data_IF_197203665558
#
_entry.id   IF_197203665558
#
_cell.length_a   1.000
_cell.length_b   1.000
_cell.length_c   1.000
_cell.angle_alpha   90.00
_cell.angle_beta   90.00
_cell.angle_gamma   90.00
#
_symmetry.space_group_name_H-M   'P 1'
#
loop_
_entity.id
_entity.type
_entity.pdbx_description
1 polymer ?
#
# COMPACT_ATOMS: atom_id res chain seq x y z
N UNK A 1 19.58 26.93 -42.99
CA UNK A 1 20.60 27.07 -42.08
C UNK A 1 19.74 27.38 -40.53
N UNK A 2 19.66 26.60 -39.54
CA UNK A 2 19.55 26.85 -38.10
C UNK A 2 18.44 27.49 -37.84
N UNK A 3 16.94 27.46 -37.49
CA UNK A 3 16.13 27.63 -36.58
C UNK A 3 16.16 26.54 -35.62
N UNK A 4 16.80 26.33 -34.44
CA UNK A 4 16.84 25.87 -33.58
C UNK A 4 15.85 25.01 -32.82
N UNK A 5 16.19 23.95 -32.21
CA UNK A 5 14.82 23.11 -31.64
C UNK A 5 14.36 24.20 -30.39
N UNK A 6 13.47 24.24 -30.09
CA UNK A 6 12.66 24.41 -29.00
C UNK A 6 12.29 23.11 -28.09
N UNK A 7 12.85 22.55 -27.42
CA UNK A 7 12.62 22.00 -26.37
C UNK A 7 11.87 22.98 -25.60
N UNK A 8 10.37 22.41 -26.24
CA UNK A 8 8.93 22.14 -24.95
C UNK A 8 9.74 22.40 -23.48
N UNK A 9 9.81 23.29 -22.66
CA UNK A 9 10.08 23.04 -21.63
C UNK A 9 8.68 22.45 -21.26
N UNK A 10 8.36 21.02 -20.51
CA UNK A 10 7.36 20.41 -19.93
C UNK A 10 7.40 21.69 -18.28
N UNK A 11 6.85 22.72 -18.50
CA UNK A 11 6.14 23.41 -17.65
C UNK A 11 4.97 22.36 -17.15
N UNK A 12 5.67 21.83 -15.84
CA UNK A 12 4.74 21.32 -15.07
C UNK A 12 2.91 22.22 -15.06
N UNK A 13 2.02 21.80 -15.75
CA UNK A 13 0.87 22.65 -15.15
C UNK A 13 0.83 22.78 -13.50
N UNK A 14 0.69 23.74 -13.00
CA UNK A 14 -0.08 24.14 -11.82
C UNK A 14 -1.40 23.48 -11.62
N UNK A 15 -1.47 22.21 -10.71
CA UNK A 15 -2.83 21.70 -9.57
C UNK A 15 -3.65 22.89 -9.98
N UNK A 16 -4.73 22.58 -10.51
CA UNK A 16 -6.09 23.37 -10.45
C UNK A 16 -6.78 23.48 -9.25
N UNK A 17 -7.52 24.61 -8.65
CA UNK A 17 -7.56 24.46 -7.47
C UNK A 17 -9.11 23.37 -7.29
N UNK A 18 -9.84 22.92 -8.22
CA UNK A 18 -10.85 21.58 -8.56
C UNK A 18 -10.10 20.29 -7.94
N UNK A 19 -8.63 20.40 -8.37
CA UNK A 19 -8.15 19.07 -8.08
C UNK A 19 -7.62 18.96 -6.81
N UNK A 20 -7.06 20.13 -6.18
CA UNK A 20 -6.89 20.56 -4.64
C UNK A 20 -7.95 20.23 -4.27
N UNK A 21 -9.06 20.68 -4.23
CA UNK A 21 -9.98 20.62 -3.42
C UNK A 21 -10.99 19.07 -3.48
N UNK A 22 -10.67 18.81 -4.59
CA UNK A 22 -10.91 16.78 -4.93
C UNK A 22 -9.89 15.83 -4.08
N UNK A 23 -9.00 16.38 -3.75
CA UNK A 23 -7.65 15.71 -2.98
C UNK A 23 -7.81 15.78 -1.59
N UNK A 24 -8.13 16.85 -1.07
CA UNK A 24 -8.67 17.40 0.66
C UNK A 24 -10.04 16.30 0.58
N UNK A 25 -10.89 16.27 -0.21
CA UNK A 25 -11.91 15.54 0.31
C UNK A 25 -11.72 13.94 -0.19
N UNK A 26 -11.29 13.86 -0.78
CA UNK A 26 -10.94 11.96 -0.78
C UNK A 26 -9.89 11.88 0.47
N UNK A 27 -9.00 12.61 0.86
CA UNK A 27 -7.99 12.51 2.26
C UNK A 27 -8.70 12.12 3.44
N UNK A 28 -9.92 13.31 3.29
CA UNK A 28 -11.02 13.50 4.69
C UNK A 28 -11.42 12.38 4.51
N UNK A 29 -11.81 12.02 3.30
CA UNK A 29 -13.19 10.77 3.36
C UNK A 29 -12.61 9.33 3.91
N UNK A 30 -11.09 9.38 3.27
CA UNK A 30 -10.68 7.70 3.83
C UNK A 30 -10.08 8.14 5.05
N UNK A 31 -9.64 9.26 5.62
CA UNK A 31 -9.52 9.24 7.11
C UNK A 31 -10.48 8.61 8.02
N UNK A 32 -11.75 9.58 7.59
CA UNK A 32 -13.25 9.53 8.46
C UNK A 32 -13.32 7.89 8.72
N UNK A 33 -13.45 7.25 7.47
CA UNK A 33 -14.14 6.28 6.96
C UNK A 33 -13.17 5.21 7.36
N UNK A 34 -11.59 4.99 7.24
CA UNK A 34 -10.84 4.28 7.51
C UNK A 34 -10.91 4.18 9.57
N UNK A 35 -10.90 5.87 10.08
CA UNK A 35 -10.60 5.89 11.12
C UNK A 35 -11.99 5.51 11.87
N UNK A 36 -13.20 5.48 11.34
CA UNK A 36 -14.43 5.47 11.56
C UNK A 36 -14.65 3.41 11.93
N UNK A 37 -14.39 3.02 10.61
CA UNK A 37 -14.37 1.35 10.95
C UNK A 37 -13.18 1.01 11.45
N UNK A 38 -11.95 1.27 11.64
CA UNK A 38 -10.84 0.87 12.93
C UNK A 38 -11.62 1.18 14.22
N UNK A 39 -12.32 1.95 14.57
CA UNK A 39 -12.99 1.97 16.09
C UNK A 39 -14.09 1.14 16.14
N UNK A 40 -14.93 0.50 14.96
CA UNK A 40 -15.64 -0.55 15.69
C UNK A 40 -15.22 -1.51 15.65
N UNK A 41 -14.26 -1.82 14.50
CA UNK A 41 -13.40 -2.96 14.35
C UNK A 41 -12.65 -3.33 15.79
N UNK A 42 -12.36 -2.09 16.47
CA UNK A 42 -11.67 -2.64 18.42
C UNK A 42 -13.00 -2.59 19.31
N UNK A 43 -14.22 -1.61 18.97
CA UNK A 43 -15.20 -2.29 19.95
C UNK A 43 -15.81 -3.88 19.41
N UNK A 44 -15.48 -4.52 18.26
CA UNK A 44 -16.10 -5.65 18.09
C UNK A 44 -14.98 -6.90 19.16
N UNK A 45 -13.52 -6.24 19.58
CA UNK A 45 -12.50 -6.93 19.70
C UNK A 45 -11.61 -7.60 19.02
N UNK A 46 -11.52 -6.75 17.72
CA UNK A 46 -10.70 -6.91 16.37
C UNK A 46 -9.64 -5.78 16.10
N UNK A 47 -8.71 -6.36 15.81
CA UNK A 47 -7.39 -5.42 15.73
C UNK A 47 -7.43 -3.98 14.87
N UNK A 48 -7.25 -2.63 15.13
CA UNK A 48 -8.19 -1.46 14.25
C UNK A 48 -7.47 -1.74 13.03
N UNK A 49 -7.03 -2.28 12.34
CA UNK A 49 -6.19 -2.82 10.97
C UNK A 49 -7.74 -3.22 10.24
N UNK A 50 -8.03 -3.94 10.61
CA UNK A 50 -9.55 -5.37 10.18
C UNK A 50 -10.07 -3.58 9.14
N UNK A 51 -10.68 -3.05 10.50
CA UNK A 51 -11.41 -1.78 9.80
C UNK A 51 -11.06 -1.10 9.00
N UNK A 52 -9.74 -0.77 9.18
CA UNK A 52 -9.14 0.11 7.87
C UNK A 52 -8.92 -0.66 6.60
N UNK A 53 -8.78 -1.91 6.60
CA UNK A 53 -8.89 -2.40 5.19
C UNK A 53 -9.79 -2.30 4.68
N UNK A 54 -11.21 -2.90 5.62
CA UNK A 54 -12.25 -2.64 5.27
C UNK A 54 -12.76 -1.47 4.70
N UNK A 55 -12.54 -0.05 5.00
CA UNK A 55 -12.60 0.89 4.43
C UNK A 55 -11.83 1.21 3.12
N UNK A 56 -10.74 0.51 3.06
CA UNK A 56 -10.00 0.35 1.88
C UNK A 56 -10.63 -0.20 0.63
N UNK A 57 -11.22 -1.69 1.26
CA UNK A 57 -12.36 -2.20 0.13
C UNK A 57 -13.62 -1.72 0.01
N UNK A 58 -14.15 -0.71 0.92
CA UNK A 58 -15.55 -0.32 0.58
C UNK A 58 -15.50 1.20 -0.11
N UNK A 59 -14.53 1.70 -0.11
CA UNK A 59 -14.31 3.06 -0.85
C UNK A 59 -13.70 3.08 -2.24
N UNK A 60 -12.87 1.28 -2.78
CA UNK A 60 -12.21 1.08 -3.54
C UNK A 60 -12.92 0.64 -4.55
N UNK A 61 -12.43 0.67 -5.73
CA UNK A 61 -13.29 0.16 -6.85
C UNK A 61 -13.70 -0.91 -6.79
N UNK A 62 -13.51 -2.15 -5.89
CA UNK A 62 -13.82 -3.06 -6.12
C UNK A 62 -15.56 -3.23 -5.44
N UNK A 63 -15.57 -2.56 -4.23
CA UNK A 63 -17.49 -2.52 -3.92
C UNK A 63 -17.74 -1.00 -4.60
N UNK A 64 -16.94 0.35 -3.86
CA UNK A 64 -17.82 1.49 -4.72
C UNK A 64 -18.24 1.22 -5.95
N UNK A 65 -16.93 0.90 -6.54
CA UNK A 65 -17.16 0.96 -8.24
C UNK A 65 -17.80 0.21 -8.95
N UNK A 66 -18.43 -0.63 -8.24
CA UNK A 66 -19.38 -1.88 -8.61
C UNK A 66 -20.90 -1.18 -8.07
N UNK A 67 -20.73 -0.39 -7.15
CA UNK A 67 -22.41 -0.07 -6.41
C UNK A 67 -22.66 0.98 -7.36
N UNK A 68 -21.65 1.61 -7.44
CA UNK A 68 -22.07 3.19 -7.33
C UNK A 68 -20.87 3.51 -8.84
N UNK A 69 -20.90 3.23 -10.12
CA UNK A 69 -19.89 3.23 -10.71
C UNK A 69 -18.98 5.00 -11.21
N UNK A 70 -20.63 5.88 -11.67
CA UNK A 70 -20.30 7.38 -11.68
C UNK A 70 -19.84 7.95 -10.27
N UNK A 71 -20.53 7.24 -9.03
CA UNK A 71 -19.69 8.06 -8.01
C UNK A 71 -18.41 7.93 -7.82
N UNK A 72 -18.13 6.74 -7.45
CA UNK A 72 -16.75 6.20 -7.24
C UNK A 72 -15.62 6.94 -8.37
N UNK A 73 -15.64 7.38 -9.81
CA UNK A 73 -15.31 7.83 -10.82
C UNK A 73 -15.23 9.69 -10.51
N UNK A 74 -16.26 9.71 -10.13
CA UNK A 74 -16.62 11.14 -9.72
C UNK A 74 -15.60 12.24 -8.25
N UNK A 75 -15.43 10.63 -7.08
CA UNK A 75 -15.18 10.93 -6.38
C UNK A 75 -13.31 10.87 -6.18
N UNK A 76 -12.82 9.34 -7.06
CA UNK A 76 -11.49 9.02 -7.07
C UNK A 76 -11.53 8.85 -8.77
N UNK A 77 -11.29 9.85 -9.29
CA UNK A 77 -10.92 9.84 -11.00
C UNK A 77 -9.61 8.85 -11.17
N UNK A 78 -9.52 7.98 -11.83
CA UNK A 78 -8.05 7.48 -12.35
C UNK A 78 -7.45 8.11 -13.07
N UNK A 79 -7.43 9.56 -13.21
CA UNK A 79 -6.19 10.83 -13.69
C UNK A 79 -4.92 10.93 -12.77
N UNK A 80 -4.16 10.27 -13.41
CA UNK A 80 -2.89 10.43 -12.99
C UNK A 80 -2.16 11.15 -12.26
N UNK A 81 -2.53 12.86 -12.19
CA UNK A 81 -2.34 13.89 -10.71
C UNK A 81 -2.97 13.53 -10.01
N UNK A 82 -3.89 13.25 -9.99
CA UNK A 82 -4.98 12.95 -8.56
C UNK A 82 -4.41 11.50 -7.79
N UNK A 83 -3.79 10.16 -8.09
CA UNK A 83 -3.62 9.59 -7.54
C UNK A 83 -2.21 10.16 -7.31
N UNK A 84 -1.63 10.32 -7.58
CA UNK A 84 -0.19 10.72 -7.56
C UNK A 84 -0.31 11.87 -6.17
N UNK A 85 -1.33 12.24 -6.02
CA UNK A 85 -1.23 13.23 -5.07
C UNK A 85 -1.48 12.46 -3.36
N UNK A 86 -2.55 11.45 -3.71
CA UNK A 86 -2.87 10.43 -2.43
C UNK A 86 -1.44 9.43 -2.51
N UNK A 87 -0.74 9.02 -3.49
CA UNK A 87 0.71 8.41 -3.17
C UNK A 87 1.36 8.75 -2.67
N UNK A 88 1.95 10.29 -2.78
CA UNK A 88 2.53 11.31 -1.41
C UNK A 88 2.63 11.55 -0.32
N UNK A 89 1.29 11.22 -0.14
CA UNK A 89 0.63 11.24 1.18
C UNK A 89 0.98 9.85 2.20
N UNK A 90 0.98 9.04 0.98
CA UNK A 90 0.55 7.69 1.75
C UNK A 90 2.20 7.02 1.99
N UNK A 91 2.98 7.56 1.15
CA UNK A 91 5.19 7.33 1.02
C UNK A 91 5.16 8.08 2.55
N UNK A 92 4.57 9.56 2.31
CA UNK A 92 5.10 9.94 3.86
C UNK A 92 4.55 9.20 5.16
N UNK A 93 3.39 8.84 4.75
CA UNK A 93 2.37 8.43 6.37
C UNK A 93 3.65 6.83 6.70
N UNK A 94 3.80 5.97 5.10
CA UNK A 94 4.95 5.16 5.35
C UNK A 94 6.17 5.30 5.99
N UNK A 95 6.41 6.92 5.12
CA UNK A 95 8.33 7.04 5.92
C UNK A 95 8.20 7.28 7.45
N UNK A 96 6.91 8.03 7.82
CA UNK A 96 6.47 8.29 9.14
C UNK A 96 6.20 7.13 10.43
N UNK A 97 6.00 6.08 10.05
CA UNK A 97 5.54 4.78 10.55
C UNK A 97 6.97 4.28 10.80
N UNK A 98 7.70 4.15 9.49
CA UNK A 98 9.03 3.53 9.62
C UNK A 98 10.11 4.06 10.75
N UNK A 99 10.42 5.88 10.51
CA UNK A 99 11.12 6.51 11.16
C UNK A 99 10.36 6.32 12.95
N UNK A 100 8.89 6.49 13.11
CA UNK A 100 8.32 5.78 14.77
C UNK A 100 9.17 4.62 15.19
N UNK A 101 8.84 3.57 14.39
CA UNK A 101 9.11 2.14 14.49
C UNK A 101 10.66 2.10 15.11
N UNK A 102 11.52 3.02 13.88
CA UNK A 102 13.36 2.84 13.98
C UNK A 102 13.54 3.61 15.48
N UNK A 103 12.38 4.59 16.00
CA UNK A 103 12.89 5.16 17.37
C UNK A 103 12.24 4.45 18.66
N UNK A 104 11.39 3.68 18.38
CA UNK A 104 10.73 2.52 19.07
C UNK A 104 11.37 1.45 19.53
N UNK A 105 12.63 0.76 18.37
CA UNK A 105 13.16 -0.10 18.45
C UNK A 105 14.44 0.01 19.68
N UNK A 106 14.65 -0.90 20.59
CA UNK A 106 15.84 -1.10 20.89
C UNK A 106 17.13 -2.03 20.25
N UNK A 107 17.44 -1.27 19.66
CA UNK A 107 19.45 -1.79 18.57
C UNK A 107 20.17 -2.63 20.19
N UNK A 108 19.71 -1.92 21.22
CA UNK A 108 21.18 -2.59 21.89
C UNK A 108 20.72 -3.41 22.57
N UNK A 109 19.49 -3.55 22.46
CA UNK A 109 18.72 -5.14 23.12
C UNK A 109 19.18 -5.96 21.97
N UNK A 110 18.60 -5.94 21.08
CA UNK A 110 18.46 -6.17 19.72
C UNK A 110 20.61 -7.46 19.49
N UNK A 111 21.12 -6.32 19.59
CA UNK A 111 22.77 -6.43 19.36
C UNK A 111 23.11 -7.66 19.98
N UNK A 112 22.47 -7.57 21.44
CA UNK A 112 23.26 -8.05 22.91
C UNK A 112 22.32 -9.54 22.64
N UNK A 113 20.99 -9.76 21.99
CA UNK A 113 20.58 -11.32 21.36
C UNK A 113 21.15 -11.52 20.32
N UNK A 114 21.90 -10.85 19.47
CA UNK A 114 22.08 -11.19 18.29
C UNK A 114 21.60 -13.01 17.33
N UNK A 115 22.47 -13.16 18.19
CA UNK A 115 22.44 -14.82 17.94
C UNK A 115 21.27 -15.24 17.34
N UNK A 116 20.24 -15.19 19.14
CA UNK A 116 18.75 -15.32 18.97
C UNK A 116 17.79 -14.58 17.95
N UNK A 117 18.31 -13.43 17.92
CA UNK A 117 17.01 -12.47 16.94
C UNK A 117 17.46 -12.94 15.54
N UNK A 118 18.80 -13.32 15.47
CA UNK A 118 19.29 -13.50 13.78
C UNK A 118 18.91 -14.96 13.27
N UNK A 119 18.72 -16.16 14.17
CA UNK A 119 18.26 -17.51 13.97
C UNK A 119 16.36 -17.15 13.92
N UNK A 120 15.54 -16.44 14.79
CA UNK A 120 14.30 -16.11 15.21
C UNK A 120 13.90 -15.27 13.67
N UNK A 121 14.51 -14.18 13.07
CA UNK A 121 14.31 -13.70 11.90
C UNK A 121 14.47 -14.35 10.61
N UNK A 122 15.65 -15.29 10.97
CA UNK A 122 16.13 -16.04 9.42
C UNK A 122 14.90 -17.04 9.24
N UNK A 123 14.21 -17.86 10.27
CA UNK A 123 13.46 -18.51 10.73
C UNK A 123 11.98 -17.98 10.22
N UNK A 124 11.66 -16.66 10.65
CA UNK A 124 10.38 -15.60 10.46
C UNK A 124 10.16 -15.31 9.17
N UNK A 125 11.66 -15.16 8.39
CA UNK A 125 11.64 -14.85 6.78
C UNK A 125 11.57 -15.81 6.03
N UNK A 126 12.46 -16.97 5.94
CA UNK A 126 12.49 -18.39 5.39
C UNK A 126 11.57 -18.77 4.74
N UNK A 127 10.37 -19.62 6.08
CA UNK A 127 9.04 -20.00 6.23
C UNK A 127 8.50 -19.60 5.98
N UNK A 128 7.96 -18.72 5.74
CA UNK A 128 6.80 -17.96 4.78
C UNK A 128 7.51 -18.00 3.33
N UNK A 129 8.49 -16.95 3.15
CA UNK A 129 9.28 -17.17 1.93
C UNK A 129 9.43 -18.29 1.02
N UNK A 130 9.55 -19.15 1.85
CA UNK A 130 9.28 -20.65 0.72
C UNK A 130 7.79 -21.09 0.76
N UNK A 131 7.35 -20.66 1.55
CA UNK A 131 5.49 -21.20 1.53
C UNK A 131 5.19 -20.08 0.46
N UNK A 132 5.73 -19.10 0.28
CA UNK A 132 4.44 -18.13 -0.54
C UNK A 132 5.33 -18.38 -2.31
N UNK A 133 6.47 -18.74 -2.15
CA UNK A 133 6.70 -19.45 -3.54
C UNK A 133 6.71 -20.83 -4.21
N UNK A 134 6.29 -21.45 -3.27
CA UNK A 134 5.78 -23.16 -3.58
C UNK A 134 4.26 -22.74 -3.89
N UNK A 135 3.70 -21.81 -3.29
CA UNK A 135 1.96 -21.15 -3.09
C UNK A 135 1.86 -20.71 -4.82
N UNK A 136 2.96 -20.03 -5.35
CA UNK A 136 2.77 -19.35 -6.57
C UNK A 136 3.39 -20.57 -7.77
N UNK A 137 4.28 -21.36 -7.28
CA UNK A 137 4.09 -22.48 -8.12
C UNK A 137 3.10 -23.39 -8.53
N UNK A 138 2.02 -23.68 -6.90
CA UNK A 138 1.11 -24.42 -7.27
C UNK A 138 -0.19 -23.56 -7.87
N UNK A 139 -0.39 -22.67 -7.72
CA UNK A 139 -1.65 -21.99 -8.36
C UNK A 139 -1.59 -22.00 -9.86
N UNK A 140 -3.12 -21.98 -10.28
CA UNK A 140 -3.90 -22.18 -11.24
C UNK A 140 -3.14 -21.19 -12.48
N UNK A 141 -3.02 -21.32 -13.71
CA UNK A 141 -2.41 -20.42 -14.17
C UNK A 141 -3.43 -19.04 -15.26
N UNK A 142 -4.54 -19.85 -14.56
CA UNK A 142 -5.70 -18.79 -14.49
C UNK A 142 -5.31 -17.31 -13.56
N UNK A 143 -5.22 -17.62 -12.87
CA UNK A 143 -4.49 -16.18 -11.94
C UNK A 143 -3.22 -15.80 -12.33
N UNK A 144 -2.41 -16.67 -12.88
CA UNK A 144 -0.98 -15.58 -13.57
C UNK A 144 -1.31 -14.48 -14.64
N UNK A 145 -0.48 -13.48 -14.69
CA UNK A 145 -0.68 -12.58 -15.97
C UNK A 145 -0.28 -13.07 -17.15
N UNK A 146 0.49 -14.08 -17.50
CA UNK A 146 1.14 -15.01 -18.08
C UNK A 146 1.55 -15.94 -17.80
N UNK A 147 2.04 -17.06 -18.56
CA UNK A 147 2.14 -18.18 -18.24
C UNK A 147 4.12 -18.04 -18.02
N UNK A 148 4.67 -17.19 -18.79
CA UNK A 148 6.04 -17.14 -18.59
C UNK A 148 6.06 -16.59 -17.44
N UNK A 149 5.79 -15.81 -16.24
CA UNK A 149 5.48 -15.00 -15.66
C UNK A 149 5.54 -15.58 -13.88
N UNK A 150 5.62 -16.59 -14.44
CA UNK A 150 5.49 -17.79 -12.64
C UNK A 150 6.98 -17.62 -11.91
N UNK A 151 7.62 -17.72 -12.29
CA UNK A 151 8.83 -17.23 -11.36
C UNK A 151 8.50 -15.99 -11.00
N UNK A 152 8.34 -14.75 -11.16
CA UNK A 152 8.11 -13.48 -10.68
C UNK A 152 7.03 -13.66 -9.71
N UNK A 153 5.96 -13.94 -10.40
CA UNK A 153 4.62 -14.15 -9.36
C UNK A 153 5.01 -14.52 -7.89
N UNK A 154 5.78 -15.62 -8.19
CA UNK A 154 5.89 -16.71 -7.00
C UNK A 154 7.41 -15.56 -6.01
N UNK A 155 8.33 -15.11 -6.43
CA UNK A 155 9.15 -14.56 -5.43
C UNK A 155 8.21 -13.45 -5.02
N UNK A 156 7.11 -12.65 -5.81
CA UNK A 156 6.46 -11.56 -5.45
C UNK A 156 5.39 -12.25 -4.44
N UNK A 157 4.85 -13.26 -4.02
CA UNK A 157 4.17 -13.77 -2.94
C UNK A 157 5.02 -14.21 -1.94
N UNK A 158 6.08 -14.84 -2.53
CA UNK A 158 7.18 -15.11 -1.57
C UNK A 158 7.40 -13.84 -0.24
N UNK A 159 7.72 -12.66 -1.38
CA UNK A 159 8.07 -11.69 -0.54
C UNK A 159 7.21 -11.19 0.03
N UNK A 160 5.60 -10.98 0.09
CA UNK A 160 4.98 -10.30 0.03
C UNK A 160 4.85 -11.04 1.66
N UNK A 161 4.27 -12.90 1.96
CA UNK A 161 4.56 -12.91 2.60
C UNK A 161 5.18 -13.40 3.90
N UNK A 162 6.95 -12.87 3.79
CA UNK A 162 7.85 -12.89 4.64
C UNK A 162 7.86 -11.23 5.02
N UNK A 163 7.30 -10.39 4.75
CA UNK A 163 7.15 -9.51 5.48
C UNK A 163 6.39 -9.13 6.49
N UNK A 164 6.66 -8.98 7.76
CA UNK A 164 5.70 -8.36 8.92
C UNK A 164 5.64 -7.13 9.40
N UNK A 165 4.43 -6.92 9.44
CA UNK A 165 4.22 -5.34 10.14
C UNK A 165 4.75 -5.43 12.16
N UNK A 166 4.63 -4.56 12.61
CA UNK A 166 4.97 -4.06 13.86
C UNK A 166 2.85 -4.03 14.28
N UNK A 167 2.22 -4.80 14.99
CA UNK A 167 1.39 -4.14 15.19
C UNK A 167 0.65 -2.62 15.62
N UNK A 168 -1.02 -3.04 15.07
CA UNK A 168 -1.55 -1.09 14.61
C UNK A 168 -2.69 -1.74 15.90
#
# INVERSE_FOLDING_TARGET
MGRKGAKTLNIVEPLGEHALLLFLLQFVLLLVVARTLGQVATRLGLPSVVGELLAGFLLGPTLFGNLAPGLQEYVFPQEAAQVHLLEVVSWLGVIMLLILTGLETDVALIARKGKKAAAISLGGIAVPFASGVALGFFIPEEFLTGPDKRLVFALFIGTAMSISAIPV
#
